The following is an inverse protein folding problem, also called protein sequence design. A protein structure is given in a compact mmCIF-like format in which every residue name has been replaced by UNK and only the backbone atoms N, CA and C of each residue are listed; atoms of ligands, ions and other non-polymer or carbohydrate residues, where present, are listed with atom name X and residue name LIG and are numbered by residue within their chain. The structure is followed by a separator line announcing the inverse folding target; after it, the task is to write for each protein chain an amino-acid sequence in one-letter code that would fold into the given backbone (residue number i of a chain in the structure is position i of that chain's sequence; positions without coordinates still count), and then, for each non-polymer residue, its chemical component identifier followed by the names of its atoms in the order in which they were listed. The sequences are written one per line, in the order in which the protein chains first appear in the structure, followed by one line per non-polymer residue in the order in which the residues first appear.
data_IF_809036367733
#
_entry.id   IF_809036367733
#
_cell.length_a   1.000
_cell.length_b   1.000
_cell.length_c   1.000
_cell.angle_alpha   90.00
_cell.angle_beta   90.00
_cell.angle_gamma   90.00
#
_symmetry.space_group_name_H-M   'P 1'
#
loop_
_entity.id
_entity.type
_entity.pdbx_description
1 polymer ?
#
# COMPACT_ATOMS: atom_id res chain seq x y z
N UNK A 1 12.97 36.94 -24.92
CA UNK A 1 12.40 37.24 -23.64
C UNK A 1 11.22 36.87 -23.05
N UNK A 2 10.48 37.15 -23.87
CA UNK A 2 9.00 37.55 -22.97
C UNK A 2 8.63 35.81 -23.03
N UNK A 3 8.91 35.47 -25.10
CA UNK A 3 7.76 34.41 -25.32
C UNK A 3 9.10 33.31 -24.78
N UNK A 4 10.30 33.43 -24.51
CA UNK A 4 11.15 32.21 -23.75
C UNK A 4 10.74 32.50 -22.30
N UNK A 5 10.52 33.41 -21.76
CA UNK A 5 9.65 33.05 -20.03
C UNK A 5 8.48 32.43 -20.13
N UNK A 6 7.79 32.58 -21.03
CA UNK A 6 6.34 31.39 -21.33
C UNK A 6 6.80 30.46 -21.34
N UNK A 7 7.46 29.72 -22.22
CA UNK A 7 7.86 28.25 -22.23
C UNK A 7 8.51 27.53 -20.96
N UNK A 8 9.25 28.95 -20.17
CA UNK A 8 9.72 28.10 -18.78
C UNK A 8 9.30 28.16 -17.93
N UNK A 9 7.81 28.77 -17.62
CA UNK A 9 6.73 29.00 -17.04
C UNK A 9 5.91 27.59 -16.86
N UNK A 10 5.41 27.41 -18.64
CA UNK A 10 4.72 26.38 -18.81
C UNK A 10 5.64 24.88 -17.95
N UNK A 11 6.81 24.80 -18.39
CA UNK A 11 7.50 24.03 -18.09
C UNK A 11 7.98 23.75 -16.48
N UNK A 12 7.60 24.64 -15.94
CA UNK A 12 8.11 24.33 -14.58
C UNK A 12 6.55 24.30 -14.03
N UNK A 13 5.58 24.39 -14.21
CA UNK A 13 4.47 24.05 -14.03
C UNK A 13 3.71 22.33 -13.92
N UNK A 14 4.05 22.27 -15.17
CA UNK A 14 4.37 20.50 -15.62
C UNK A 14 4.96 20.09 -14.48
N UNK A 15 5.82 20.28 -14.01
CA UNK A 15 7.23 19.87 -13.23
C UNK A 15 6.76 19.91 -11.68
N UNK A 16 6.50 21.20 -11.47
CA UNK A 16 5.71 20.82 -9.94
C UNK A 16 4.51 20.16 -9.78
N UNK A 17 3.20 19.90 -11.12
CA UNK A 17 2.20 19.11 -11.19
C UNK A 17 3.35 17.50 -10.70
N UNK A 18 3.58 17.01 -12.02
CA UNK A 18 4.84 15.80 -11.59
C UNK A 18 5.23 15.55 -10.44
N UNK A 19 5.85 16.16 -9.63
CA UNK A 19 6.57 16.42 -8.33
C UNK A 19 4.79 16.33 -7.26
N UNK A 20 4.09 17.05 -7.64
CA UNK A 20 2.96 16.70 -6.55
C UNK A 20 2.31 15.43 -6.56
N UNK A 21 2.23 15.32 -7.45
CA UNK A 21 1.69 13.78 -8.01
C UNK A 21 2.03 12.46 -7.24
N UNK A 22 3.36 12.81 -7.26
CA UNK A 22 4.99 11.22 -6.69
C UNK A 22 4.55 11.74 -5.45
N UNK A 23 4.59 12.94 -4.91
CA UNK A 23 4.26 13.20 -3.39
C UNK A 23 2.96 12.50 -2.75
N UNK A 24 1.83 12.91 -3.80
CA UNK A 24 0.92 12.49 -3.25
C UNK A 24 0.50 10.71 -2.95
N UNK A 25 1.08 10.13 -4.20
CA UNK A 25 0.73 8.51 -4.18
C UNK A 25 1.70 8.22 -3.25
N UNK A 26 2.86 8.52 -2.94
CA UNK A 26 3.58 8.24 -1.90
C UNK A 26 2.99 8.16 -0.39
N UNK A 27 2.46 9.21 -0.20
CA UNK A 27 1.81 9.22 0.98
C UNK A 27 0.61 8.40 1.17
N UNK A 28 -0.14 8.27 0.37
CA UNK A 28 -1.28 7.30 0.01
C UNK A 28 -0.62 5.97 0.14
N UNK A 29 0.16 5.41 -0.28
CA UNK A 29 1.42 4.09 -0.18
C UNK A 29 1.38 3.84 1.47
N UNK A 30 2.05 4.70 2.03
CA UNK A 30 2.17 4.74 3.32
C UNK A 30 1.26 4.75 4.35
N UNK A 31 -0.28 5.40 4.19
CA UNK A 31 -0.76 5.32 4.89
C UNK A 31 -1.63 3.76 5.04
N UNK A 32 -1.53 2.98 3.42
CA UNK A 32 -2.50 1.75 3.54
C UNK A 32 -1.64 0.87 4.07
N UNK A 33 0.04 0.89 4.40
CA UNK A 33 0.80 0.17 4.96
C UNK A 33 0.66 0.20 6.62
N UNK A 34 0.64 1.67 6.99
CA UNK A 34 0.44 1.47 8.17
C UNK A 34 -1.20 0.93 8.90
N UNK A 35 -2.14 1.12 7.97
CA UNK A 35 -3.50 0.52 7.88
C UNK A 35 -3.54 -1.44 8.33
N UNK A 36 -2.35 -1.71 6.93
CA UNK A 36 -2.78 -3.08 6.96
C UNK A 36 -1.56 -3.04 8.62
N UNK A 37 -0.38 -2.96 8.69
CA UNK A 37 -0.15 -3.54 10.23
C UNK A 37 -0.70 -3.01 11.19
N UNK A 38 -1.25 -1.75 11.38
CA UNK A 38 -2.54 -1.91 12.36
C UNK A 38 -3.81 -2.78 12.87
N UNK A 39 -3.84 -3.25 11.38
CA UNK A 39 -5.14 -4.42 11.32
C UNK A 39 -4.54 -5.72 11.75
N UNK A 40 -3.45 -5.79 11.56
CA UNK A 40 -2.88 -7.68 11.75
C UNK A 40 -2.09 -7.24 13.56
N UNK A 41 -1.90 -6.25 14.19
CA UNK A 41 -1.96 -6.35 15.00
C UNK A 41 -3.50 -6.59 16.02
N UNK A 42 -4.49 -6.02 15.54
CA UNK A 42 -5.74 -5.85 16.15
C UNK A 42 -6.38 -6.99 16.08
N UNK A 43 -5.92 -8.19 14.51
CA UNK A 43 -6.30 -9.19 14.50
C UNK A 43 -5.37 -10.10 15.49
N UNK A 44 -4.31 -10.17 15.89
CA UNK A 44 -3.31 -10.80 16.51
C UNK A 44 -3.88 -10.45 17.89
N UNK A 45 -4.65 -9.44 18.56
CA UNK A 45 -5.19 -9.48 19.61
C UNK A 45 -6.15 -10.49 20.11
N UNK A 46 -7.17 -10.12 18.74
CA UNK A 46 -8.70 -11.20 18.49
C UNK A 46 -8.15 -12.37 18.55
N UNK A 47 -7.04 -13.17 18.09
CA UNK A 47 -6.81 -14.41 17.96
C UNK A 47 -6.82 -15.15 19.46
N UNK A 48 -6.24 -14.50 20.49
CA UNK A 48 -6.49 -15.08 21.75
C UNK A 48 -7.64 -15.52 22.47
N UNK A 49 -8.47 -14.22 21.87
CA UNK A 49 -10.05 -14.58 22.27
C UNK A 49 -10.40 -15.80 21.29
N UNK A 50 -10.08 -15.90 19.80
CA UNK A 50 -10.85 -17.16 19.21
C UNK A 50 -10.08 -18.24 19.49
N UNK A 51 -8.98 -18.45 20.09
CA UNK A 51 -8.71 -19.55 20.47
C UNK A 51 -9.26 -20.40 21.70
N UNK A 52 -10.07 -20.05 22.33
CA UNK A 52 -10.67 -20.05 23.33
C UNK A 52 -12.35 -20.67 22.38
N UNK A 53 -12.80 -20.30 21.79
CA UNK A 53 -14.14 -20.05 21.33
C UNK A 53 -13.86 -21.65 19.86
N UNK A 54 -12.71 -21.46 19.67
CA UNK A 54 -11.86 -22.99 18.67
C UNK A 54 -12.84 -24.11 19.04
N UNK A 55 -13.19 -24.27 20.35
CA UNK A 55 -13.65 -25.99 20.87
C UNK A 55 -15.25 -25.97 20.13
N UNK A 56 -15.50 -24.93 19.60
CA UNK A 56 -16.82 -24.69 18.38
C UNK A 56 -16.65 -25.29 17.27
N UNK A 57 -17.63 -25.91 16.56
CA UNK A 57 -17.95 -26.04 15.35
C UNK A 57 -17.54 -24.92 14.73
N UNK A 58 -18.26 -23.56 14.94
CA UNK A 58 -18.69 -22.28 14.33
C UNK A 58 -17.10 -21.41 14.94
N UNK A 59 -16.88 -21.97 15.62
CA UNK A 59 -15.60 -20.89 16.03
C UNK A 59 -14.16 -21.51 15.27
N UNK A 60 -14.35 -23.21 15.45
CA UNK A 60 -13.19 -23.50 13.98
C UNK A 60 -12.98 -22.86 12.69
N UNK A 61 -14.49 -22.78 12.53
CA UNK A 61 -14.47 -22.34 10.81
C UNK A 61 -14.14 -21.11 10.72
N UNK A 62 -14.95 -20.13 11.51
CA UNK A 62 -14.32 -18.84 11.74
C UNK A 62 -12.82 -18.52 11.70
N UNK A 63 -12.05 -19.21 13.12
CA UNK A 63 -10.58 -19.36 12.86
C UNK A 63 -10.22 -19.38 11.51
N UNK A 64 -10.27 -20.23 10.97
CA UNK A 64 -9.88 -20.62 9.43
C UNK A 64 -10.07 -19.88 8.72
N UNK A 65 -10.98 -19.07 8.52
CA UNK A 65 -11.50 -18.17 7.11
C UNK A 65 -10.86 -16.67 8.02
N UNK A 66 -10.94 -15.95 9.33
CA UNK A 66 -10.27 -14.95 9.19
C UNK A 66 -8.40 -15.32 9.55
N UNK A 67 -8.02 -16.40 10.00
CA UNK A 67 -6.62 -16.85 9.94
C UNK A 67 -5.88 -16.62 8.52
N UNK A 68 -7.06 -17.40 6.99
CA UNK A 68 -6.15 -17.40 5.73
C UNK A 68 -6.83 -16.17 5.72
N UNK A 69 -7.76 -15.11 5.51
CA UNK A 69 -7.39 -13.53 5.62
C UNK A 69 -6.61 -12.99 6.05
N UNK A 70 -5.73 -13.41 7.32
CA UNK A 70 -4.86 -12.64 8.05
C UNK A 70 -3.48 -12.85 7.45
N UNK A 71 -3.33 -14.00 6.74
CA UNK A 71 -1.86 -14.17 6.14
C UNK A 71 -2.33 -13.54 4.97
N UNK A 72 -3.08 -13.13 4.29
CA UNK A 72 -3.73 -12.27 2.59
C UNK A 72 -3.22 -11.12 3.10
N UNK A 73 -3.93 -10.54 3.82
CA UNK A 73 -3.23 -9.20 4.55
C UNK A 73 -1.77 -8.57 4.61
N UNK A 74 -1.38 -10.16 5.86
CA UNK A 74 0.17 -9.43 5.42
C UNK A 74 1.04 -9.71 4.40
N UNK A 75 0.78 -10.55 3.28
CA UNK A 75 1.12 -10.76 2.07
C UNK A 75 1.28 -9.70 1.28
N UNK A 76 -0.38 -9.16 1.35
CA UNK A 76 -0.38 -7.67 0.89
C UNK A 76 0.50 -6.36 1.66
N UNK A 77 0.61 -6.32 2.80
CA UNK A 77 1.32 -5.42 3.17
C UNK A 77 2.52 -5.50 2.91
N UNK A 78 3.59 -6.42 2.86
CA UNK A 78 4.44 -6.67 2.51
C UNK A 78 4.75 -6.30 0.73
N UNK A 79 3.88 -6.57 -0.06
CA UNK A 79 4.12 -6.49 -1.22
C UNK A 79 3.96 -4.89 -1.38
N UNK A 80 2.70 -4.25 -0.78
CA UNK A 80 2.97 -2.75 -0.97
C UNK A 80 4.17 -2.09 -0.23
N UNK A 81 4.50 -2.72 0.64
CA UNK A 81 5.78 -2.04 0.77
C UNK A 81 7.58 -2.01 0.56
N UNK A 82 7.18 -3.31 -0.32
CA UNK A 82 8.24 -3.27 -1.40
C UNK A 82 7.98 -2.62 -2.43
N UNK A 83 6.68 -2.42 -2.69
CA UNK A 83 6.24 -1.14 -3.86
C UNK A 83 6.52 0.20 -3.52
N UNK A 84 6.55 0.67 -2.31
CA UNK A 84 7.16 2.08 -1.86
C UNK A 84 8.62 1.58 -1.84
N UNK A 85 9.53 0.96 -1.52
CA UNK A 85 10.70 0.64 -1.83
C UNK A 85 11.27 1.30 -2.89
N UNK A 86 10.42 0.31 -4.12
CA UNK A 86 10.99 0.88 -5.41
C UNK A 86 10.61 1.97 -5.93
N UNK A 87 9.82 2.51 -5.54
CA UNK A 87 9.27 3.88 -5.90
C UNK A 87 10.35 4.74 -5.28
N UNK A 88 10.71 4.81 -4.38
CA UNK A 88 11.76 5.65 -3.67
C UNK A 88 13.19 5.44 -4.58
N UNK A 89 13.95 4.24 -4.94
CA UNK A 89 14.87 3.77 -5.52
C UNK A 89 14.51 4.16 -7.04
N UNK A 90 13.68 5.15 -7.78
CA UNK A 90 13.14 5.45 -9.27
C UNK A 90 12.96 4.24 -10.03
N UNK A 91 12.89 3.45 -9.51
CA UNK A 91 12.54 1.62 -10.40
C UNK A 91 11.44 1.71 -11.54
N UNK A 92 10.74 2.48 -11.22
CA UNK A 92 9.17 2.62 -12.00
C UNK A 92 9.66 3.94 -13.31
N UNK A 93 9.60 3.31 -14.34
CA UNK A 93 9.59 3.84 -15.93
C UNK A 93 7.97 3.32 -15.94
N UNK A 94 7.24 4.62 -16.83
CA UNK A 94 6.25 4.45 -17.40
C UNK A 94 5.58 3.13 -18.20
N UNK A 95 6.70 2.01 -18.57
CA UNK A 95 6.67 0.82 -19.41
C UNK A 95 6.43 -0.62 -18.27
N UNK A 96 6.21 -0.10 -17.01
CA UNK A 96 6.73 -1.45 -16.14
C UNK A 96 5.96 -0.70 -15.19
N UNK A 97 4.85 -1.30 -14.90
CA UNK A 97 3.77 -0.93 -13.92
C UNK A 97 3.31 -2.72 -12.96
N UNK A 98 3.33 -3.69 -13.61
CA UNK A 98 2.59 -5.01 -13.11
C UNK A 98 2.91 -5.16 -11.46
N UNK A 99 4.30 -4.55 -11.16
CA UNK A 99 4.50 -4.82 -9.41
C UNK A 99 3.68 -4.12 -8.89
N UNK A 100 2.83 -2.64 -9.35
CA UNK A 100 1.87 -1.96 -8.43
C UNK A 100 0.17 -2.49 -8.85
N UNK A 101 0.14 -2.73 -10.04
CA UNK A 101 -0.77 -3.20 -10.66
C UNK A 101 -1.69 -4.43 -9.95
N UNK A 102 -0.81 -5.64 -9.50
CA UNK A 102 -1.11 -6.39 -9.08
C UNK A 102 -0.96 -6.67 -7.36
N UNK A 103 -0.69 -5.15 -7.16
CA UNK A 103 -0.73 -4.74 -5.53
C UNK A 103 -2.29 -4.05 -5.22
N UNK A 104 -2.62 -3.75 -6.22
CA UNK A 104 -4.57 -3.39 -6.35
C UNK A 104 -5.28 -4.29 -6.20
#
# INVERSE_FOLDING_TARGET
NLFINFIFKEFKILINHLFQTLIFFKKSLLITITLGIYFSILQLIEYESILLLANSINGSTFFIATGFHGIHVIIGTLFLSVCLIRLYNIHFSSYHHFGFEAAS
#
